data_IF_772598100898
#
_entry.id   IF_772598100898
#
_cell.length_a   1.000
_cell.length_b   1.000
_cell.length_c   1.000
_cell.angle_alpha   90.00
_cell.angle_beta   90.00
_cell.angle_gamma   90.00
#
_symmetry.space_group_name_H-M   'P 1'
#
loop_
_entity.id
_entity.type
_entity.pdbx_description
1 polymer ?
#
# COMPACT_ATOMS: atom_id res chain seq x y z
N UNK A 1 -23.91 0.58 3.68
CA UNK A 1 -23.51 -0.33 4.75
C UNK A 1 -24.24 0.14 6.12
N UNK A 2 -24.17 -0.87 6.99
CA UNK A 2 -24.64 -0.37 8.08
C UNK A 2 -23.55 0.59 8.82
N UNK A 3 -24.04 1.75 9.76
CA UNK A 3 -23.41 2.15 10.49
C UNK A 3 -22.06 1.92 11.35
N UNK A 4 -22.23 0.92 11.68
CA UNK A 4 -21.43 -0.16 12.32
C UNK A 4 -20.29 -0.60 11.38
N UNK A 5 -20.31 -0.53 10.49
CA UNK A 5 -19.58 -1.38 9.09
C UNK A 5 -18.32 -0.09 8.97
N UNK A 6 -19.02 1.53 8.35
CA UNK A 6 -18.59 2.26 8.09
C UNK A 6 -17.48 2.93 9.64
N UNK A 7 -18.62 2.72 10.38
CA UNK A 7 -16.98 3.05 11.53
C UNK A 7 -15.69 2.31 11.70
N UNK A 8 -16.17 1.08 11.76
CA UNK A 8 -15.22 -0.20 11.60
C UNK A 8 -14.43 0.17 10.93
N UNK A 9 -14.37 0.13 9.29
CA UNK A 9 -13.42 0.98 8.29
C UNK A 9 -12.64 1.79 8.32
N UNK A 10 -13.30 3.16 9.18
CA UNK A 10 -13.20 4.87 9.36
C UNK A 10 -11.78 4.18 10.52
N UNK A 11 -11.99 3.67 11.63
CA UNK A 11 -11.07 3.18 12.73
C UNK A 11 -9.60 3.00 12.29
N UNK A 12 -10.18 1.40 11.30
CA UNK A 12 -8.96 0.74 10.76
C UNK A 12 -8.03 1.55 9.79
N UNK A 13 -8.52 2.29 9.02
CA UNK A 13 -8.07 3.14 8.08
C UNK A 13 -7.08 4.72 8.38
N UNK A 14 -7.93 4.73 9.61
CA UNK A 14 -7.40 6.07 10.13
C UNK A 14 -6.10 5.29 10.99
N UNK A 15 -6.27 4.20 12.23
CA UNK A 15 -4.53 3.43 12.29
C UNK A 15 -3.68 3.57 11.64
N UNK A 16 -4.12 2.63 10.46
CA UNK A 16 -3.53 2.69 9.73
C UNK A 16 -2.52 3.48 8.78
N UNK A 17 -3.08 4.09 8.51
CA UNK A 17 -3.07 5.33 8.01
C UNK A 17 -1.80 6.48 8.98
N UNK A 18 -2.11 5.98 10.19
CA UNK A 18 -0.76 6.76 11.41
C UNK A 18 0.60 6.07 11.15
N UNK A 19 0.18 4.67 11.16
CA UNK A 19 1.45 3.87 10.72
C UNK A 19 2.16 4.48 9.64
N UNK A 20 1.46 4.41 8.41
CA UNK A 20 1.99 4.62 6.88
C UNK A 20 2.61 5.84 7.11
N UNK A 21 2.28 7.18 7.93
CA UNK A 21 2.65 8.43 8.56
C UNK A 21 4.02 8.16 9.11
N UNK A 22 3.88 7.38 10.25
CA UNK A 22 5.07 7.23 11.04
C UNK A 22 6.54 6.66 10.53
N UNK A 23 5.94 5.78 9.67
CA UNK A 23 7.35 5.38 8.53
C UNK A 23 7.35 6.59 7.60
N UNK A 24 6.69 7.19 6.89
CA UNK A 24 6.91 8.11 5.72
C UNK A 24 8.17 9.19 6.62
N UNK A 25 7.39 9.44 7.48
CA UNK A 25 8.38 10.74 9.14
C UNK A 25 9.72 9.82 9.44
N UNK A 26 9.63 8.67 9.85
CA UNK A 26 11.11 7.84 10.21
C UNK A 26 11.79 7.71 8.95
N UNK A 27 11.74 7.46 7.59
CA UNK A 27 12.13 7.79 6.55
C UNK A 27 13.01 9.27 6.58
N UNK A 28 12.54 10.08 6.29
CA UNK A 28 12.92 11.60 6.35
C UNK A 28 14.12 11.42 8.03
N UNK A 29 13.28 11.01 9.03
CA UNK A 29 14.42 11.80 10.06
C UNK A 29 15.69 10.26 9.91
N UNK A 30 15.60 9.84 9.75
CA UNK A 30 16.89 8.33 9.25
C UNK A 30 17.69 9.02 7.91
N UNK A 31 17.11 9.64 6.75
CA UNK A 31 18.14 10.21 5.80
C UNK A 31 18.57 11.01 6.26
N UNK A 32 17.89 12.54 7.58
CA UNK A 32 18.56 13.41 7.82
C UNK A 32 19.89 12.78 8.77
N UNK A 33 19.50 11.45 10.05
CA UNK A 33 20.83 11.64 10.59
C UNK A 33 21.60 10.60 10.00
N UNK A 34 21.19 9.45 8.58
CA UNK A 34 22.62 8.50 8.23
C UNK A 34 22.56 8.71 7.27
N UNK A 35 22.09 9.75 6.11
CA UNK A 35 21.84 9.76 5.00
C UNK A 35 21.34 8.65 4.18
N UNK A 36 22.01 8.46 2.63
CA UNK A 36 22.03 7.30 1.81
C UNK A 36 22.74 5.96 2.23
N UNK A 37 23.06 6.01 3.19
CA UNK A 37 23.62 4.84 3.74
C UNK A 37 22.76 4.04 4.84
N UNK A 38 22.16 4.73 5.36
CA UNK A 38 20.69 4.70 6.29
C UNK A 38 20.62 3.79 7.32
N UNK A 39 19.81 2.95 7.72
CA UNK A 39 19.69 2.51 8.89
C UNK A 39 18.85 0.75 8.28
N UNK A 40 19.84 -0.41 8.92
CA UNK A 40 18.55 -1.50 8.72
C UNK A 40 18.72 -1.91 10.22
N UNK A 41 17.26 -2.47 10.59
CA UNK A 41 16.85 -2.68 11.48
C UNK A 41 16.27 -4.46 11.36
N UNK A 42 16.68 -5.28 11.71
CA UNK A 42 16.38 -6.67 11.33
C UNK A 42 15.63 -6.78 9.50
N UNK A 43 14.53 -7.01 9.07
CA UNK A 43 14.22 -7.55 7.97
C UNK A 43 13.80 -6.05 7.56
N UNK A 44 13.90 -5.10 8.03
CA UNK A 44 13.14 -3.43 7.62
C UNK A 44 14.74 -2.99 7.24
N UNK A 45 14.47 -2.10 6.09
CA UNK A 45 15.70 -1.59 5.36
C UNK A 45 14.93 0.24 4.93
N UNK A 46 15.52 0.61 5.76
CA UNK A 46 15.47 2.71 5.31
C UNK A 46 16.75 3.01 5.30
N UNK A 47 17.34 2.60 3.67
CA UNK A 47 18.33 3.04 2.90
C UNK A 47 18.37 3.45 1.42
N UNK A 48 19.49 4.25 0.92
CA UNK A 48 19.16 4.26 -0.56
C UNK A 48 18.92 5.15 -1.19
N UNK A 49 18.88 5.87 -2.14
CA UNK A 49 19.44 6.94 -2.92
C UNK A 49 17.90 7.41 -3.36
N UNK A 50 16.78 6.27 -3.36
CA UNK A 50 15.63 6.77 -3.21
C UNK A 50 14.58 6.85 -2.05
N UNK A 51 15.19 6.83 -0.67
CA UNK A 51 14.32 7.00 0.21
C UNK A 51 13.90 8.20 0.65
N UNK A 52 14.41 9.17 -0.09
CA UNK A 52 13.11 10.47 0.13
C UNK A 52 11.84 10.32 -0.60
N UNK A 53 12.27 9.58 -1.69
CA UNK A 53 11.14 9.81 -2.73
C UNK A 53 9.99 8.50 -2.22
N UNK A 54 10.10 7.57 -1.56
CA UNK A 54 9.18 6.81 -0.77
C UNK A 54 8.87 7.69 -0.05
N UNK A 55 9.67 8.22 1.21
CA UNK A 55 9.12 8.70 2.37
C UNK A 55 8.23 9.98 2.18
N UNK A 56 8.38 10.86 1.05
CA UNK A 56 7.21 11.46 0.73
C UNK A 56 6.07 11.10 0.21
N UNK A 57 6.05 9.58 -0.61
CA UNK A 57 4.85 9.20 -0.54
C UNK A 57 4.35 8.48 0.23
N UNK A 58 4.76 7.31 1.50
CA UNK A 58 4.24 7.41 2.47
C UNK A 58 3.79 8.34 3.50
N UNK A 59 4.63 9.69 4.02
CA UNK A 59 3.75 10.85 4.18
C UNK A 59 2.62 11.21 3.90
N UNK A 60 2.42 11.55 2.56
CA UNK A 60 1.36 11.72 1.99
C UNK A 60 -0.22 10.94 1.91
N UNK A 61 0.69 9.75 1.71
CA UNK A 61 -0.57 8.42 1.54
C UNK A 61 -0.85 8.40 2.72
N UNK A 62 -0.09 8.17 4.32
CA UNK A 62 -0.29 8.60 5.76
C UNK A 62 -1.60 9.74 5.57
N UNK A 63 -1.35 11.11 5.32
CA UNK A 63 -2.13 12.03 5.52
C UNK A 63 -3.64 12.01 4.56
N UNK A 64 -3.91 11.23 3.76
CA UNK A 64 -4.51 11.06 2.90
C UNK A 64 -5.76 10.04 3.53
N UNK A 65 -4.99 9.00 3.53
CA UNK A 65 -5.49 7.84 5.16
C UNK A 65 -6.12 8.81 6.03
N UNK A 66 -5.39 9.84 7.06
CA UNK A 66 -6.05 9.91 8.32
C UNK A 66 -7.07 11.30 7.65
N UNK A 67 -7.06 11.82 6.62
CA UNK A 67 -8.00 12.84 6.26
C UNK A 67 -9.74 11.69 5.69
N UNK A 68 -9.19 11.00 5.50
CA UNK A 68 -10.48 9.68 4.94
C UNK A 68 -11.28 10.00 6.19
N UNK A 69 -10.64 9.64 7.71
CA UNK A 69 -11.01 9.13 9.11
C UNK A 69 -12.72 9.53 9.27
N UNK A 70 -13.15 11.05 9.03
CA UNK A 70 -14.22 11.60 9.43
C UNK A 70 -15.67 11.18 8.81
N UNK A 71 -15.97 10.44 8.03
CA UNK A 71 -17.04 10.09 6.90
C UNK A 71 -16.67 9.17 6.13
N UNK A 72 -16.17 7.59 6.74
CA UNK A 72 -16.16 6.86 5.60
C UNK A 72 -17.39 6.34 4.65
N UNK A 73 -18.51 7.12 4.76
CA UNK A 73 -19.88 6.46 4.39
C UNK A 73 -20.16 7.22 3.07
N UNK A 74 -19.43 8.19 2.96
CA UNK A 74 -19.05 8.52 1.64
C UNK A 74 -17.97 8.40 0.36
N UNK A 75 -18.43 8.17 -0.69
CA UNK A 75 -17.60 7.64 -1.80
C UNK A 75 -16.42 8.31 -1.94
N UNK A 76 -16.39 9.68 -1.65
CA UNK A 76 -15.35 10.65 -1.78
C UNK A 76 -14.35 10.40 -0.67
N UNK A 77 -14.67 9.77 0.59
CA UNK A 77 -13.60 9.37 1.77
C UNK A 77 -13.27 7.83 1.30
N UNK A 78 -13.75 6.91 0.76
CA UNK A 78 -13.43 5.48 -0.18
C UNK A 78 -12.27 5.89 -0.87
N UNK A 79 -12.38 6.86 -1.79
CA UNK A 79 -12.25 7.21 -2.91
C UNK A 79 -10.17 7.48 -2.61
N UNK A 80 -10.62 8.60 -1.54
CA UNK A 80 -9.40 8.78 -0.55
C UNK A 80 -8.15 7.77 -0.67
N UNK A 81 -9.14 6.90 0.63
CA UNK A 81 -8.36 5.85 1.31
C UNK A 81 -7.98 4.59 -0.22
N UNK A 82 -8.68 4.68 -0.81
CA UNK A 82 -8.25 3.75 -2.33
C UNK A 82 -7.03 4.50 -2.85
N UNK A 83 -6.81 5.83 -3.53
CA UNK A 83 -5.55 6.42 -3.81
C UNK A 83 -4.58 6.15 -2.96
N UNK A 84 -4.57 6.85 -1.77
CA UNK A 84 -3.62 6.01 -0.66
C UNK A 84 -2.82 4.84 -0.72
N UNK A 85 -3.66 3.87 -0.95
CA UNK A 85 -3.27 2.27 -0.99
C UNK A 85 -2.92 2.25 -2.36
N UNK A 86 -3.28 2.99 -3.49
CA UNK A 86 -2.53 2.64 -4.67
C UNK A 86 -1.19 3.19 -4.61
N UNK A 87 -0.85 4.23 -3.86
CA UNK A 87 0.48 5.27 -3.82
C UNK A 87 1.11 3.80 -2.96
N UNK A 88 0.84 3.61 -2.22
CA UNK A 88 1.65 2.19 -1.12
C UNK A 88 2.07 1.08 -2.48
N UNK A 89 0.65 0.82 -3.28
CA UNK A 89 1.01 -0.73 -4.09
C UNK A 89 2.55 0.13 -5.34
N UNK A 90 2.26 1.37 -5.48
CA UNK A 90 3.28 1.52 -6.65
C UNK A 90 4.94 1.39 -6.04
N UNK A 91 4.92 1.98 -4.58
CA UNK A 91 6.62 1.96 -3.90
C UNK A 91 6.64 0.63 -3.65
N UNK A 92 5.60 -0.61 -3.09
CA UNK A 92 5.49 -1.50 -3.01
C UNK A 92 6.09 -2.60 -4.09
N UNK A 93 5.51 -2.29 -5.29
CA UNK A 93 5.66 -2.63 -6.54
C UNK A 93 6.95 -2.45 -7.12
N UNK A 94 7.62 -1.21 -6.86
CA UNK A 94 9.09 -0.71 -7.74
C UNK A 94 9.58 -1.79 -6.53
N UNK A 95 9.74 -2.33 -5.59
CA UNK A 95 10.78 -2.68 -4.31
C UNK A 95 10.68 -4.19 -4.73
N UNK A 96 9.43 -4.75 -5.64
CA UNK A 96 9.10 -6.37 -5.44
C UNK A 96 9.76 -6.37 -7.10
N UNK A 97 9.36 -4.98 -8.02
CA UNK A 97 9.81 -5.35 -9.03
C UNK A 97 11.63 -5.51 -9.38
N UNK A 98 12.29 -4.42 -8.22
CA UNK A 98 14.00 -4.35 -8.24
C UNK A 98 14.02 -5.67 -8.04
N UNK A 99 13.97 -6.49 -6.69
CA UNK A 99 13.46 -8.02 -5.89
C UNK A 99 13.70 -9.06 -7.78
N UNK A 100 12.67 -8.94 -8.25
CA UNK A 100 12.41 -9.60 -9.74
C UNK A 100 14.05 -9.33 -10.66
N UNK A 101 14.48 -8.42 -10.83
CA UNK A 101 15.18 -7.90 -11.58
C UNK A 101 16.66 -8.07 -11.21
N UNK A 102 16.60 -7.87 -10.12
CA UNK A 102 17.81 -8.42 -9.35
C UNK A 102 18.03 -10.11 -9.27
N UNK A 103 17.17 -10.94 -9.46
CA UNK A 103 17.43 -11.74 -9.66
C UNK A 103 17.51 -12.52 -11.08
N UNK A 104 17.32 -11.57 -11.98
CA UNK A 104 18.00 -11.72 -13.35
C UNK A 104 19.94 -11.27 -13.53
N UNK A 105 21.10 -12.20 -13.52
CA UNK A 105 21.98 -11.34 -13.49
C UNK A 105 22.07 -10.72 -14.77
N UNK A 106 22.42 -9.63 -14.92
CA UNK A 106 23.20 -9.22 -15.79
C UNK A 106 24.63 -9.65 -16.87
N UNK A 107 23.55 -10.05 -18.18
CA UNK A 107 25.12 -11.18 -18.50
C UNK A 107 25.83 -10.33 -19.30
N UNK A 108 26.94 -10.41 -18.86
CA UNK A 108 28.63 -10.18 -19.15
C UNK A 108 29.29 -11.24 -18.97
N UNK A 109 29.32 -11.91 -18.18
CA UNK A 109 29.81 -13.52 -17.30
C UNK A 109 29.32 -14.60 -16.58
N UNK A 110 27.62 -14.18 -16.65
CA UNK A 110 27.32 -15.37 -15.74
C UNK A 110 25.73 -16.04 -16.47
N UNK A 111 25.72 -17.16 -16.10
CA UNK A 111 24.17 -17.83 -16.80
C UNK A 111 23.29 -17.03 -16.19
N UNK A 112 22.13 -16.81 -17.72
CA UNK A 112 20.83 -15.87 -17.51
C UNK A 112 19.99 -16.16 -16.50
N UNK A 113 19.63 -17.76 -15.60
CA UNK A 113 19.13 -17.65 -14.71
C UNK A 113 20.52 -17.84 -13.19
N UNK A 114 20.06 -17.71 -12.16
CA UNK A 114 20.52 -17.67 -11.08
C UNK A 114 20.41 -19.61 -10.62
N UNK A 115 21.40 -19.87 -9.99
CA UNK A 115 20.91 -21.22 -9.81
C UNK A 115 19.71 -21.18 -8.37
N UNK A 116 18.99 -22.36 -8.12
CA UNK A 116 17.81 -22.06 -7.57
C UNK A 116 18.10 -21.52 -6.23
N UNK A 117 18.80 -21.84 -5.37
CA UNK A 117 19.54 -20.95 -4.11
C UNK A 117 19.89 -19.57 -4.29
N UNK A 118 20.07 -19.17 -4.78
CA UNK A 118 20.65 -17.63 -5.30
C UNK A 118 19.29 -17.06 -5.78
N UNK A 119 18.84 -17.32 -6.71
CA UNK A 119 17.11 -16.94 -6.98
C UNK A 119 16.10 -16.53 -5.57
N UNK A 120 16.16 -17.64 -5.03
CA UNK A 120 15.28 -17.87 -3.89
C UNK A 120 16.05 -16.28 -2.61
N UNK A 121 17.47 -16.80 -2.71
CA UNK A 121 18.38 -15.02 -2.37
C UNK A 121 18.07 -14.02 -2.04
N UNK A 122 17.61 -13.81 -3.63
CA UNK A 122 17.15 -11.87 -4.13
C UNK A 122 16.16 -11.88 -3.42
N UNK A 123 15.10 -12.18 -3.04
CA UNK A 123 13.98 -12.31 -2.23
C UNK A 123 13.94 -12.32 -0.64
N UNK A 124 15.45 -12.21 -0.31
CA UNK A 124 15.67 -12.30 1.46
C UNK A 124 15.69 -10.55 1.74
N UNK A 125 15.55 -10.51 2.85
CA UNK A 125 15.61 -9.58 3.25
C UNK A 125 16.76 -8.91 3.12
N UNK A 126 17.04 -7.40 3.15
CA UNK A 126 16.08 -6.36 4.17
C UNK A 126 15.08 -5.76 3.05
N UNK A 127 13.84 -5.50 3.52
CA UNK A 127 12.63 -4.84 2.81
C UNK A 127 12.24 -3.39 3.35
N UNK A 128 11.92 -2.82 2.49
CA UNK A 128 11.53 -1.46 2.77
C UNK A 128 9.71 -1.32 3.24
N UNK A 129 9.67 -0.11 3.95
CA UNK A 129 8.13 -0.36 4.75
C UNK A 129 7.13 -0.36 4.08
N UNK A 130 7.15 -0.27 2.59
CA UNK A 130 6.25 -0.39 1.95
C UNK A 130 5.83 -1.86 1.83
N UNK A 131 7.13 -2.75 1.52
CA UNK A 131 6.42 -4.17 1.25
C UNK A 131 5.27 -4.79 2.56
N UNK A 132 5.99 -4.27 3.80
CA UNK A 132 5.36 -4.78 5.12
C UNK A 132 4.13 -3.96 4.85
N UNK A 133 3.54 -2.46 4.46
CA UNK A 133 2.19 -2.19 4.52
C UNK A 133 1.50 -3.05 3.46
N UNK A 134 2.25 -3.57 2.07
CA UNK A 134 1.06 -3.73 1.36
C UNK A 134 0.24 -4.91 1.77
N UNK A 135 -0.06 -5.77 2.53
CA UNK A 135 -0.79 -6.86 2.73
C UNK A 135 -2.32 -6.38 3.75
N UNK A 136 -1.44 -5.55 4.61
CA UNK A 136 -2.48 -4.28 4.82
C UNK A 136 -3.69 -3.36 4.01
N UNK A 137 -2.54 -2.92 3.11
CA UNK A 137 -3.53 -1.90 2.22
C UNK A 137 -3.99 -2.34 1.61
N UNK A 138 -4.25 -4.10 0.94
CA UNK A 138 -5.06 -4.28 0.41
C UNK A 138 -6.27 -4.86 0.62
N UNK A 139 -6.72 -4.65 2.55
CA UNK A 139 -8.12 -4.71 2.89
C UNK A 139 -9.33 -3.67 1.96
N UNK A 140 -8.85 -2.42 1.46
CA UNK A 140 -9.52 -1.25 1.03
C UNK A 140 -10.38 -2.28 -0.06
N UNK A 141 -9.85 -3.06 -0.52
CA UNK A 141 -10.80 -4.01 -1.94
C UNK A 141 -11.98 -4.93 -1.41
N UNK A 142 -12.22 -4.78 0.02
CA UNK A 142 -13.31 -5.72 0.47
C UNK A 142 -14.46 -4.25 0.69
N UNK A 143 -14.10 -3.25 1.32
CA UNK A 143 -15.08 -2.15 1.25
C UNK A 143 -15.68 -1.42 0.12
N UNK A 144 -14.72 -1.95 -1.60
CA UNK A 144 -14.94 -1.63 -2.65
C UNK A 144 -16.03 -2.24 -3.25
N UNK A 145 -15.94 -3.92 -2.62
CA UNK A 145 -16.78 -4.89 -3.52
C UNK A 145 -17.71 -5.18 -2.62
N UNK A 146 -17.91 -4.29 -1.57
CA UNK A 146 -19.36 -4.52 -1.00
C UNK A 146 -19.95 -3.17 -1.19
N UNK A 147 -19.85 -1.95 -1.90
CA UNK A 147 -20.71 -1.04 -1.95
C UNK A 147 -21.08 -1.62 -3.66
N UNK A 148 -20.45 -2.34 -4.61
CA UNK A 148 -21.05 -2.51 -5.97
C UNK A 148 -21.99 -3.44 -5.81
N UNK A 149 -21.89 -4.72 -4.79
CA UNK A 149 -23.15 -5.63 -4.84
C UNK A 149 -24.24 -4.71 -4.31
N UNK A 150 -24.33 -3.82 -3.48
CA UNK A 150 -25.27 -3.02 -2.84
C UNK A 150 -26.01 -2.27 -4.43
N UNK A 151 -25.30 -1.83 -5.35
CA UNK A 151 -25.92 -1.17 -5.79
C UNK A 151 -26.10 -1.69 -7.29
N UNK A 152 -25.79 -2.93 -7.37
CA UNK A 152 -25.60 -4.28 -8.28
C UNK A 152 -27.91 -4.26 -7.83
N UNK A 153 -27.85 -4.75 -6.51
CA UNK A 153 -29.52 -4.75 -6.14
C UNK A 153 -30.35 -3.70 -6.43
N UNK A 154 -29.84 -2.69 -5.85
CA UNK A 154 -30.21 -1.66 -6.21
C UNK A 154 -31.25 -1.20 -7.52
N UNK A 155 -30.32 -1.57 -8.33
CA UNK A 155 -30.49 -1.07 -10.05
C UNK A 155 -31.70 -2.63 -10.49
N UNK A 156 -31.21 -3.78 -10.00
CA UNK A 156 -32.34 -4.75 -10.24
C UNK A 156 -33.33 -4.58 -9.74
N UNK A 157 -34.07 -3.96 -8.18
CA UNK A 157 -34.73 -3.80 -7.84
C UNK A 157 -35.52 -2.70 -8.89
N UNK A 158 -35.12 -1.60 -9.00
CA UNK A 158 -35.81 -0.35 -10.20
C UNK A 158 -36.08 -0.85 -11.51
N UNK A 159 -35.58 -1.94 -11.90
CA UNK A 159 -35.62 -2.20 -13.14
C UNK A 159 -37.16 -3.46 -13.28
N UNK A 160 -37.26 -4.51 -11.83
CA UNK A 160 -38.50 -4.77 -11.89
C UNK A 160 -39.71 -3.72 -11.50
N UNK A 161 -39.64 -3.05 -10.99
CA UNK A 161 -40.38 -2.02 -9.71
C UNK A 161 -40.78 -1.22 -11.55
N UNK A 162 -40.33 -0.93 -12.34
CA UNK A 162 -40.69 -0.53 -13.78
C UNK A 162 -41.17 -1.11 -14.87
N UNK A 163 -40.91 -2.59 -15.10
CA UNK A 163 -42.02 -3.68 -15.72
C UNK A 163 -43.54 -3.64 -15.20
N UNK A 164 -43.41 -3.30 -14.16
CA UNK A 164 -44.82 -3.77 -13.81
C UNK A 164 -45.84 -2.38 -13.03
N UNK A 165 -45.39 -1.01 -13.40
CA UNK A 165 -46.04 -0.04 -13.47
C UNK A 165 -46.64 0.71 -14.92
#
# INVERSE_FOLDING_TARGET
MSNTAAKFGSIYFGIFGAIVLIFGIAGFVVMGAYGAEGVSWGPLQMSGLFMVWWSIILVAAGAIYLSSVGNFGNVRQLAKSLAASIMIWIVAGMAIWAMIAGSIPGGEEGPWFNPPADFIATYAPPYVPAIFLLPFSLAIIYPIRSRRRITATDREQQNYAGDHA
#
